data_IF_234003295644
#
_entry.id   IF_234003295644
#
_cell.length_a   1.000
_cell.length_b   1.000
_cell.length_c   1.000
_cell.angle_alpha   90.00
_cell.angle_beta   90.00
_cell.angle_gamma   90.00
#
_symmetry.space_group_name_H-M   'P 1'
#
loop_
_entity.id
_entity.type
_entity.pdbx_description
1 polymer ?
#
# COMPACT_ATOMS: atom_id res chain seq x y z
N UNK A 1 7.06 -5.18 1.47
CA UNK A 1 5.98 -6.39 1.41
C UNK A 1 4.88 -5.94 2.69
N UNK A 2 3.41 -5.95 2.59
CA UNK A 2 2.39 -5.14 2.75
C UNK A 2 1.52 -6.14 3.12
N UNK A 3 0.55 -5.49 3.83
CA UNK A 3 -1.33 -5.30 3.59
C UNK A 3 -1.66 -3.76 3.14
N UNK A 4 -2.40 -3.75 2.56
CA UNK A 4 -2.62 -2.26 1.93
C UNK A 4 -4.05 -2.26 1.58
N UNK A 5 -4.60 -0.76 1.09
CA UNK A 5 -6.04 -0.80 1.00
C UNK A 5 -6.00 0.68 1.05
N UNK A 6 -7.50 0.96 0.62
CA UNK A 6 -8.46 1.97 0.77
C UNK A 6 -9.37 2.16 1.13
N UNK A 7 -10.30 3.12 1.65
CA UNK A 7 -11.76 3.17 2.12
C UNK A 7 -12.66 4.56 1.73
N UNK A 8 -13.45 4.41 1.40
CA UNK A 8 -14.20 5.62 0.76
C UNK A 8 -15.26 5.53 1.63
N UNK A 9 -15.40 6.83 3.00
CA UNK A 9 -16.71 6.99 3.93
C UNK A 9 -17.13 8.40 3.86
N UNK A 10 -18.20 9.35 4.50
CA UNK A 10 -18.57 10.26 4.99
C UNK A 10 -18.10 10.73 6.13
N UNK A 11 -18.28 11.93 6.30
CA UNK A 11 -17.98 12.48 7.52
C UNK A 11 -19.25 13.24 7.91
N UNK A 12 -19.20 13.76 9.45
CA UNK A 12 -20.44 14.21 9.94
C UNK A 12 -21.19 15.34 8.79
N UNK A 13 -20.08 16.24 8.00
CA UNK A 13 -20.52 17.12 6.97
C UNK A 13 -21.67 16.09 5.50
N UNK A 14 -21.49 15.24 5.57
CA UNK A 14 -22.13 14.41 4.47
C UNK A 14 -20.78 14.35 3.26
N UNK A 15 -19.65 14.83 3.56
CA UNK A 15 -18.89 14.68 2.47
C UNK A 15 -17.92 13.74 2.33
N UNK A 16 -16.82 13.13 1.10
CA UNK A 16 -16.42 12.37 1.30
C UNK A 16 -15.21 11.86 1.72
N UNK A 17 -14.83 11.19 2.38
CA UNK A 17 -13.48 11.07 2.89
C UNK A 17 -13.02 9.92 2.25
N UNK A 18 -11.93 9.90 1.84
CA UNK A 18 -10.95 8.93 1.47
C UNK A 18 -9.62 8.58 2.06
N UNK A 19 -9.54 7.21 2.39
CA UNK A 19 -8.48 7.00 3.36
C UNK A 19 -7.71 5.89 3.28
N UNK A 20 -6.58 6.12 2.90
CA UNK A 20 -5.54 5.15 2.57
C UNK A 20 -4.83 4.43 3.74
N UNK A 21 -4.34 2.96 3.49
CA UNK A 21 -3.26 2.26 4.83
C UNK A 21 -2.52 1.44 4.13
N UNK A 22 -1.35 0.87 5.24
CA UNK A 22 -0.43 0.23 4.67
C UNK A 22 0.51 0.03 6.19
N UNK A 23 0.57 -1.20 6.35
CA UNK A 23 1.81 -1.89 7.08
C UNK A 23 2.56 -2.33 5.93
N UNK A 24 3.90 -1.50 5.81
CA UNK A 24 5.12 -1.89 5.28
C UNK A 24 5.83 -2.64 6.12
N UNK A 25 6.14 -4.42 5.71
CA UNK A 25 6.44 -5.21 6.03
C UNK A 25 8.20 -6.00 5.48
N UNK A 26 9.65 -5.59 5.99
CA UNK A 26 10.40 -6.21 5.25
C UNK A 26 11.57 -6.72 6.39
N UNK A 27 12.72 -7.16 5.79
CA UNK A 27 13.57 -7.53 6.54
C UNK A 27 14.05 -6.03 6.71
N UNK A 28 14.93 -6.46 8.08
CA UNK A 28 15.86 -5.18 8.05
C UNK A 28 16.00 -4.59 7.11
N UNK A 29 15.75 -3.05 6.79
CA UNK A 29 16.34 -1.96 5.69
C UNK A 29 15.58 -0.44 6.76
N UNK A 30 16.70 0.67 5.44
CA UNK A 30 16.24 1.94 5.29
C UNK A 30 14.76 2.26 4.72
N UNK A 31 14.32 3.09 5.73
CA UNK A 31 12.90 3.75 5.69
C UNK A 31 12.86 5.03 5.74
N UNK A 32 11.98 5.55 5.34
CA UNK A 32 11.65 7.03 5.43
C UNK A 32 9.98 7.58 5.24
N UNK A 33 9.87 8.71 5.78
CA UNK A 33 8.48 9.42 6.07
C UNK A 33 8.67 10.97 5.90
N UNK A 34 8.21 11.50 5.11
CA UNK A 34 8.29 12.85 4.61
C UNK A 34 7.21 13.52 4.02
N UNK A 35 7.47 14.95 3.65
CA UNK A 35 7.46 15.31 2.43
C UNK A 35 8.58 15.13 1.26
N UNK A 36 7.72 15.27 -0.18
CA UNK A 36 8.85 14.87 -1.15
C UNK A 36 7.90 15.50 -2.04
N UNK A 37 8.66 16.01 -3.36
CA UNK A 37 8.28 16.63 -4.83
C UNK A 37 9.27 17.34 -5.75
N UNK A 38 8.84 17.60 -6.58
CA UNK A 38 9.81 18.83 -7.52
C UNK A 38 9.51 19.37 -7.81
N UNK A 39 10.40 20.79 -8.02
CA UNK A 39 10.07 21.81 -8.72
C UNK A 39 9.30 22.05 -9.83
N UNK A 40 8.19 22.35 -9.61
CA UNK A 40 7.34 22.15 -11.00
C UNK A 40 6.23 20.64 -10.65
N UNK A 41 6.38 20.06 -9.89
CA UNK A 41 5.23 19.23 -9.94
C UNK A 41 4.75 19.14 -8.67
N UNK A 42 4.02 18.25 -8.15
CA UNK A 42 2.61 18.20 -7.19
C UNK A 42 3.91 17.88 -5.78
N UNK A 43 3.58 18.40 -4.61
CA UNK A 43 4.14 18.10 -3.55
C UNK A 43 3.78 17.32 -2.90
N UNK A 44 4.14 15.86 -2.06
CA UNK A 44 3.77 15.01 -1.69
C UNK A 44 3.60 14.25 -0.54
N UNK A 45 2.72 13.78 0.75
CA UNK A 45 3.59 13.14 1.95
C UNK A 45 3.43 11.52 1.58
N UNK A 46 4.47 11.52 1.74
CA UNK A 46 5.55 10.36 1.56
C UNK A 46 6.00 9.24 2.33
N UNK A 47 5.84 7.73 1.95
CA UNK A 47 6.83 6.59 2.56
C UNK A 47 7.28 5.83 1.45
N UNK A 48 8.94 5.90 2.19
CA UNK A 48 9.66 4.98 0.55
C UNK A 48 10.15 4.27 1.97
N UNK A 49 10.85 3.35 0.88
CA UNK A 49 11.72 1.96 1.55
C UNK A 49 13.10 1.53 0.93
N UNK A 50 14.67 1.89 1.27
CA UNK A 50 15.37 1.34 0.47
C UNK A 50 15.27 -0.04 0.41
N UNK A 51 16.30 -0.94 -0.51
CA UNK A 51 17.25 0.00 -1.57
C UNK A 51 16.16 0.58 -2.94
N UNK A 52 14.67 0.11 -2.56
CA UNK A 52 13.87 0.84 -4.10
C UNK A 52 13.83 2.15 -3.80
N UNK A 53 13.81 2.79 -5.09
CA UNK A 53 14.22 4.33 -5.38
C UNK A 53 12.62 4.91 -5.29
N UNK A 54 11.87 6.26 -5.05
CA UNK A 54 11.07 6.94 -5.37
C UNK A 54 10.30 6.97 -3.97
N UNK A 55 8.87 6.94 -4.78
CA UNK A 55 7.97 6.56 -3.68
C UNK A 55 7.43 5.06 -3.47
N UNK A 56 6.88 4.70 -2.15
CA UNK A 56 6.27 3.47 -1.77
C UNK A 56 5.11 3.47 -1.83
N UNK A 57 4.86 4.31 -1.18
CA UNK A 57 3.40 5.13 -0.93
C UNK A 57 3.19 6.21 -0.62
N UNK A 58 2.19 7.50 -1.05
CA UNK A 58 1.48 8.64 -0.64
C UNK A 58 0.47 9.10 -0.88
N UNK A 59 0.26 10.41 -0.74
CA UNK A 59 -1.29 11.23 -1.48
C UNK A 59 -0.13 12.64 -1.78
N UNK A 60 -0.68 13.28 -2.56
CA UNK A 60 -0.16 14.44 -3.28
C UNK A 60 -1.24 15.56 -3.03
N UNK A 61 -0.60 16.65 -2.86
CA UNK A 61 -1.37 18.24 -2.49
C UNK A 61 -2.90 18.47 -3.37
N UNK A 62 -3.26 17.04 -4.62
CA UNK A 62 -4.17 17.22 -5.11
C UNK A 62 -5.06 16.03 -4.54
N UNK A 63 -4.75 15.48 -3.73
CA UNK A 63 -5.42 14.27 -2.74
C UNK A 63 -5.65 13.13 -3.63
N UNK A 64 -4.79 13.17 -4.98
CA UNK A 64 -4.20 11.72 -5.55
C UNK A 64 -3.22 11.11 -4.51
N UNK A 65 -4.15 9.52 -3.94
CA UNK A 65 -3.69 8.41 -3.11
C UNK A 65 -3.15 7.61 -4.13
N UNK A 66 -1.86 7.16 -3.68
CA UNK A 66 -1.15 5.68 -4.75
C UNK A 66 -0.22 5.26 -3.17
N UNK A 67 -0.84 3.63 -3.47
CA UNK A 67 -0.23 2.63 -2.35
C UNK A 67 0.54 1.66 -2.84
N UNK A 68 1.94 1.05 -3.58
CA UNK A 68 2.20 0.04 -3.76
C UNK A 68 2.04 -1.58 -2.73
N UNK A 69 2.53 -2.29 -2.97
CA UNK A 69 2.90 -3.65 -2.44
C UNK A 69 3.23 -4.75 -3.49
N UNK A 70 4.03 -5.05 -3.37
CA UNK A 70 5.06 -6.40 -4.02
C UNK A 70 3.81 -7.32 -3.98
N UNK A 71 3.77 -8.42 -5.08
CA UNK A 71 3.39 -9.59 -5.00
C UNK A 71 4.34 -10.74 -5.98
N UNK A 72 4.50 -12.16 -5.99
CA UNK A 72 5.69 -13.07 -6.05
C UNK A 72 4.90 -13.85 -7.02
N UNK A 73 5.23 -14.95 -7.09
CA UNK A 73 4.23 -15.64 -7.94
C UNK A 73 4.66 -16.81 -8.23
N UNK A 74 6.30 -17.21 -7.46
CA UNK A 74 7.09 -18.57 -7.44
C UNK A 74 7.42 -18.35 -5.66
N UNK A 75 7.39 -19.66 -5.42
CA UNK A 75 7.79 -19.95 -3.71
C UNK A 75 9.65 -19.50 -3.79
N UNK A 76 10.18 -18.60 -2.61
CA UNK A 76 11.09 -17.97 -2.06
C UNK A 76 11.94 -19.63 -2.42
N UNK A 77 13.12 -19.39 -3.67
CA UNK A 77 14.18 -20.61 -3.35
C UNK A 77 15.12 -20.50 -2.01
N UNK A 78 15.50 -21.43 -1.93
CA UNK A 78 15.95 -22.05 -0.68
C UNK A 78 17.12 -20.70 0.21
N UNK A 79 17.17 -21.06 1.26
CA UNK A 79 17.18 -20.04 2.52
C UNK A 79 19.43 -19.42 1.99
N UNK A 80 19.57 -19.08 0.96
CA UNK A 80 20.71 -18.52 0.48
C UNK A 80 20.62 -17.93 -0.81
N UNK A 81 19.54 -17.35 -1.11
CA UNK A 81 19.98 -16.46 -2.88
C UNK A 81 20.22 -14.77 -2.36
N UNK A 82 20.81 -14.30 -2.94
CA UNK A 82 21.29 -12.80 -2.48
C UNK A 82 20.39 -12.00 -2.75
N UNK A 83 20.29 -11.25 -1.73
CA UNK A 83 18.79 -9.96 -1.52
C UNK A 83 19.21 -9.01 -2.68
N UNK A 84 20.10 -8.96 -3.07
CA UNK A 84 20.45 -7.51 -4.28
C UNK A 84 19.86 -7.79 -5.52
N UNK A 85 19.65 -9.03 -5.65
CA UNK A 85 19.11 -9.26 -7.14
C UNK A 85 17.58 -9.02 -6.93
N UNK A 86 16.62 -8.98 -5.51
CA UNK A 86 15.24 -9.38 -5.65
C UNK A 86 14.57 -7.69 -6.57
N UNK A 87 15.49 -6.28 -6.49
CA UNK A 87 15.19 -5.37 -6.38
C UNK A 87 15.64 -4.63 -8.03
N UNK A 88 16.23 -5.10 -8.32
CA UNK A 88 16.61 -4.75 -9.90
C UNK A 88 15.71 -4.66 -11.09
N UNK A 89 15.64 -3.56 -11.51
CA UNK A 89 14.76 -3.16 -12.15
C UNK A 89 13.16 -3.12 -11.52
N UNK A 90 12.77 -3.11 -10.40
CA UNK A 90 11.96 -2.48 -9.71
C UNK A 90 11.59 -1.40 -9.88
N UNK A 91 10.94 -0.62 -10.35
CA UNK A 91 10.41 0.85 -11.26
C UNK A 91 8.71 1.08 -10.40
N UNK A 92 8.66 0.49 -8.83
CA UNK A 92 7.14 0.36 -8.31
C UNK A 92 7.59 1.71 -7.85
N UNK A 93 8.39 2.49 -7.17
CA UNK A 93 8.41 3.35 -6.52
C UNK A 93 8.85 4.93 -7.51
N UNK A 94 9.60 4.68 -8.29
CA UNK A 94 10.05 5.55 -9.41
C UNK A 94 8.47 6.07 -10.20
N UNK A 95 8.08 5.15 -10.41
CA UNK A 95 6.43 5.52 -11.20
C UNK A 95 5.61 5.87 -10.61
N UNK A 96 5.63 5.58 -9.11
CA UNK A 96 4.48 6.16 -8.09
C UNK A 96 4.75 7.59 -8.02
N UNK A 97 6.50 8.21 -7.97
CA UNK A 97 6.31 9.35 -7.45
C UNK A 97 6.13 10.19 -8.73
N UNK A 98 6.59 9.78 -9.97
CA UNK A 98 6.04 10.42 -11.13
C UNK A 98 4.34 10.64 -11.23
N UNK A 99 3.78 9.35 -11.12
CA UNK A 99 2.38 9.86 -11.11
C UNK A 99 2.11 10.83 -9.93
N UNK A 100 2.44 10.45 -8.44
CA UNK A 100 2.16 11.53 -7.79
C UNK A 100 2.55 13.18 -7.96
N UNK A 101 3.81 12.89 -8.53
CA UNK A 101 4.16 14.78 -9.23
C UNK A 101 3.26 15.33 -9.94
N UNK A 102 2.61 14.35 -10.97
CA UNK A 102 2.37 15.10 -12.10
C UNK A 102 0.72 14.63 -12.61
N UNK A 103 -0.09 13.82 -12.09
CA UNK A 103 -1.41 13.37 -11.95
C UNK A 103 -1.95 14.02 -10.96
N UNK A 104 -3.34 14.32 -11.06
CA UNK A 104 -4.09 14.86 -10.04
C UNK A 104 -5.56 13.62 -9.61
N UNK A 105 -5.64 13.02 -10.59
CA UNK A 105 -7.19 11.84 -10.80
C UNK A 105 -6.08 10.74 -10.09
N UNK A 106 -7.31 9.30 -9.82
CA UNK A 106 -7.05 8.33 -9.92
C UNK A 106 -6.63 7.73 -11.49
N UNK A 107 -7.58 8.58 -12.38
CA UNK A 107 -7.53 7.44 -14.00
C UNK A 107 -6.30 8.30 -14.43
N UNK A 108 -6.15 9.39 -14.22
CA UNK A 108 -4.71 10.18 -15.09
C UNK A 108 -3.74 8.85 -14.36
N UNK A 109 -3.78 8.87 -12.83
CA UNK A 109 -2.34 8.02 -12.24
C UNK A 109 -2.27 6.60 -13.31
N UNK A 110 -3.62 5.82 -13.52
CA UNK A 110 -3.75 4.74 -14.16
C UNK A 110 -3.25 4.70 -15.34
N UNK A 111 -3.46 5.90 -16.02
CA UNK A 111 -3.18 5.93 -17.79
C UNK A 111 -1.42 5.67 -17.75
N UNK A 112 -1.04 6.39 -16.87
CA UNK A 112 0.54 7.12 -16.92
C UNK A 112 1.22 5.59 -16.75
N UNK A 113 0.65 4.83 -15.47
CA UNK A 113 1.00 4.00 -15.01
C UNK A 113 1.19 2.80 -15.78
N UNK A 114 -0.09 2.68 -16.35
CA UNK A 114 0.02 1.56 -18.10
C UNK A 114 0.84 1.88 -18.78
N UNK A 115 1.36 3.30 -19.13
CA UNK A 115 1.91 3.56 -20.23
C UNK A 115 3.62 3.02 -19.73
N UNK A 116 4.24 3.90 -18.24
CA UNK A 116 5.48 3.96 -18.03
C UNK A 116 5.44 1.82 -17.81
N UNK A 117 5.03 0.85 -17.70
CA UNK A 117 4.95 -0.29 -17.61
C UNK A 117 4.75 -1.18 -18.93
N UNK A 118 4.01 -0.29 -19.87
CA UNK A 118 3.93 -1.09 -21.00
C UNK A 118 5.67 -0.63 -21.96
N UNK A 119 6.25 0.11 -21.68
CA UNK A 119 7.25 1.12 -22.42
C UNK A 119 8.25 0.74 -21.91
N UNK A 120 8.65 0.00 -20.31
CA UNK A 120 9.57 -0.58 -20.22
C UNK A 120 10.57 -1.93 -20.76
N UNK A 121 11.99 -1.78 -20.47
CA UNK A 121 12.56 -2.78 -21.32
C UNK A 121 12.88 -3.99 -20.45
N UNK A 122 12.72 -3.74 -18.76
CA UNK A 122 13.37 -4.93 -18.08
C UNK A 122 12.90 -4.38 -17.08
N UNK A 123 11.08 -5.25 -16.71
CA UNK A 123 10.23 -5.18 -15.59
C UNK A 123 10.42 -6.61 -14.94
N UNK A 124 11.05 -6.81 -13.85
CA UNK A 124 11.55 -7.96 -13.14
C UNK A 124 10.42 -8.47 -12.43
N UNK A 125 9.73 -7.19 -11.44
CA UNK A 125 9.20 -7.47 -10.06
C UNK A 125 7.45 -7.17 -10.52
N UNK A 126 6.94 -7.94 -10.05
CA UNK A 126 5.44 -7.86 -9.90
C UNK A 126 4.85 -6.92 -9.01
N UNK A 127 3.90 -6.22 -8.99
CA UNK A 127 3.32 -5.44 -7.95
C UNK A 127 2.01 -4.94 -8.49
N UNK A 128 0.84 -4.80 -6.81
CA UNK A 128 -0.32 -4.19 -6.91
C UNK A 128 -0.44 -2.78 -6.37
N UNK A 129 -0.73 -1.89 -6.84
CA UNK A 129 -0.91 -0.32 -6.50
C UNK A 129 -2.40 -0.03 -6.39
N UNK A 130 -2.51 0.51 -5.02
CA UNK A 130 -4.20 1.43 -4.59
C UNK A 130 -3.69 2.17 -5.07
N UNK A 131 -4.99 3.21 -6.23
CA UNK A 131 -4.90 4.40 -6.54
C UNK A 131 -6.17 4.90 -5.76
N UNK A 132 -6.42 5.80 -5.22
CA UNK A 132 -7.22 6.90 -4.91
C UNK A 132 -7.33 8.14 -5.37
N UNK A 133 -8.34 9.32 -5.23
CA UNK A 133 -8.62 10.51 -5.11
C UNK A 133 -9.92 11.00 -4.02
N UNK A 134 -10.13 12.23 -3.93
CA UNK A 134 -10.81 12.66 -3.30
C UNK A 134 -12.43 12.83 -4.00
N UNK A 135 -12.28 12.30 -5.21
CA UNK A 135 -13.76 12.11 -5.30
C UNK A 135 -14.32 11.27 -5.35
N UNK A 136 -13.64 10.50 -4.29
CA UNK A 136 -14.16 8.69 -4.20
C UNK A 136 -13.62 7.32 -5.53
N UNK A 137 -12.80 8.35 -6.33
CA UNK A 137 -12.47 7.11 -6.96
C UNK A 137 -11.15 6.28 -6.74
N UNK A 138 -11.73 5.02 -6.87
CA UNK A 138 -11.00 3.97 -6.09
C UNK A 138 -10.69 3.05 -6.97
N UNK A 139 -9.44 2.53 -7.33
CA UNK A 139 -9.01 1.48 -8.04
C UNK A 139 -8.14 0.91 -7.73
N UNK A 140 -7.34 -0.63 -8.34
CA UNK A 140 -6.50 -1.40 -8.13
C UNK A 140 -5.77 -1.34 -9.73
N UNK A 141 -4.21 -1.36 -9.52
CA UNK A 141 -3.42 -1.79 -11.05
C UNK A 141 -2.56 -2.54 -10.57
N UNK A 142 -2.46 -3.85 -11.13
CA UNK A 142 -1.31 -4.88 -11.06
C UNK A 142 -0.47 -4.64 -12.47
N UNK A 143 0.67 -4.76 -12.55
CA UNK A 143 1.72 -5.02 -13.53
C UNK A 143 2.47 -6.49 -13.03
N UNK A 144 3.33 -7.08 -14.32
CA UNK A 144 4.05 -8.15 -14.09
C UNK A 144 4.59 -8.69 -15.73
N UNK A 145 6.06 -7.77 -15.20
CA UNK A 145 6.54 -7.27 -16.84
C UNK A 145 5.83 -6.37 -17.74
N UNK A 146 5.69 -7.11 -18.66
CA UNK A 146 4.59 -5.75 -19.59
C UNK A 146 3.16 -6.02 -19.49
N UNK A 147 2.66 -6.75 -18.72
CA UNK A 147 1.55 -7.21 -18.48
C UNK A 147 0.83 -6.75 -17.32
N UNK A 148 -0.19 -6.30 -17.38
CA UNK A 148 -1.23 -5.44 -16.69
C UNK A 148 -2.53 -5.85 -16.20
N UNK A 149 -3.13 -5.37 -15.10
CA UNK A 149 -4.23 -5.72 -14.94
C UNK A 149 -5.41 -4.39 -14.07
N UNK A 150 -6.41 -3.55 -14.33
CA UNK A 150 -6.98 -3.10 -13.53
C UNK A 150 -8.27 -3.19 -12.96
N UNK A 151 -8.87 -2.97 -11.47
CA UNK A 151 -9.99 -3.36 -11.00
C UNK A 151 -10.48 -2.05 -10.40
N UNK A 152 -11.68 -1.39 -10.81
CA UNK A 152 -12.75 -0.33 -10.22
C UNK A 152 -13.09 -1.09 -9.10
N UNK A 153 -12.66 -0.79 -7.99
CA UNK A 153 -13.51 -0.88 -6.86
C UNK A 153 -14.25 0.35 -5.82
N UNK A 154 -14.91 1.77 -7.03
CA UNK A 154 -15.87 2.56 -6.92
C UNK A 154 -16.86 2.63 -5.89
N UNK A 155 -17.64 1.68 -6.96
CA UNK A 155 -19.00 1.14 -6.59
C UNK A 155 -18.96 -0.11 -4.76
N UNK A 156 -17.67 -0.64 -4.60
CA UNK A 156 -17.79 -0.98 -3.62
C UNK A 156 -17.21 -0.47 -2.15
N UNK A 157 -16.86 0.98 -2.66
CA UNK A 157 -16.27 2.20 -1.79
C UNK A 157 -15.13 1.37 -0.74
N UNK A 158 -14.53 0.51 -0.83
CA UNK A 158 -13.42 0.01 -0.50
C UNK A 158 -12.82 -0.94 -0.88
N UNK A 159 -11.14 -0.90 -0.68
CA UNK A 159 -10.18 -2.04 -1.70
C UNK A 159 -9.33 -2.61 -0.64
N UNK A 160 -8.83 -4.00 -0.86
CA UNK A 160 -7.75 -4.11 0.24
C UNK A 160 -6.75 -5.26 -1.05
N UNK A 161 -5.56 -5.42 -0.08
CA UNK A 161 -4.53 -6.61 -1.44
C UNK A 161 -3.68 -6.38 -0.02
N UNK A 162 -3.23 -7.94 0.20
CA UNK A 162 -2.13 -8.61 0.99
C UNK A 162 -1.13 -9.50 0.18
N UNK A 163 -0.32 -9.18 -1.15
CA UNK A 163 0.42 -9.43 -1.70
C UNK A 163 0.08 -10.46 -2.87
N UNK A 164 -1.65 -11.06 -3.07
CA UNK A 164 -2.12 -11.35 -3.64
C UNK A 164 -2.25 -10.52 -5.02
N UNK A 165 -2.22 -11.13 -6.44
CA UNK A 165 -2.66 -10.27 -7.70
C UNK A 165 -4.14 -11.11 -8.00
N UNK A 166 -5.18 -10.26 -8.50
CA UNK A 166 -6.48 -10.18 -9.05
C UNK A 166 -6.60 -10.96 -9.84
N UNK A 167 -5.60 -10.55 -11.20
CA UNK A 167 -5.53 -10.54 -12.73
C UNK A 167 -4.48 -10.74 -13.51
N UNK A 168 -3.20 -11.06 -12.78
CA UNK A 168 -2.09 -11.45 -14.28
C UNK A 168 -1.58 -13.20 -13.73
N UNK A 169 -1.13 -13.27 -12.37
CA UNK A 169 -0.99 -14.11 -12.32
C UNK A 169 -1.57 -14.85 -11.24
N UNK A 170 -2.80 -14.51 -11.09
CA UNK A 170 -3.44 -15.60 -9.91
C UNK A 170 -3.67 -17.16 -9.84
N UNK A 171 -3.40 -17.13 -10.72
CA UNK A 171 -3.21 -19.11 -11.43
C UNK A 171 -1.84 -19.43 -10.50
N UNK A 172 -1.11 -18.85 -11.05
CA UNK A 172 0.55 -18.66 -10.66
C UNK A 172 0.54 -19.01 -8.94
N UNK A 173 0.01 -17.83 -8.17
CA UNK A 173 -0.38 -17.87 -7.06
C UNK A 173 -0.99 -18.89 -6.17
N UNK A 174 -2.08 -19.39 -7.15
CA UNK A 174 -2.90 -20.56 -6.48
C UNK A 174 -2.09 -22.18 -6.20
N UNK A 175 -0.75 -22.09 -6.79
CA UNK A 175 -0.04 -22.85 -6.77
C UNK A 175 1.08 -22.63 -5.60
N UNK A 176 1.61 -21.88 -5.11
CA UNK A 176 2.30 -21.22 -3.83
C UNK A 176 2.11 -22.51 -2.94
N UNK A 177 3.32 -22.35 -2.39
CA UNK A 177 2.97 -23.36 -0.73
C UNK A 177 1.69 -23.09 0.13
N UNK A 178 1.19 -23.59 0.81
CA UNK A 178 0.02 -23.43 1.84
C UNK A 178 -0.03 -22.23 2.78
N UNK A 179 1.97 -22.14 3.27
CA UNK A 179 1.85 -21.40 4.51
C UNK A 179 2.07 -19.89 3.40
N UNK A 180 2.35 -19.91 2.17
CA UNK A 180 2.41 -18.52 1.77
C UNK A 180 1.06 -18.12 1.48
N UNK A 181 0.28 -18.86 0.72
CA UNK A 181 -1.44 -18.43 0.44
C UNK A 181 -2.20 -18.31 2.02
N UNK A 182 -1.92 -19.19 2.99
CA UNK A 182 -2.13 -18.85 3.94
C UNK A 182 -2.29 -17.29 4.72
N UNK A 183 -0.99 -16.95 5.22
CA UNK A 183 -0.14 -15.58 5.42
C UNK A 183 -1.17 -14.47 4.48
N UNK A 184 -1.40 -14.39 3.54
CA UNK A 184 -1.96 -13.61 2.29
C UNK A 184 -3.47 -13.67 2.66
N UNK A 185 -4.00 -14.98 2.47
CA UNK A 185 -5.38 -14.77 2.87
C UNK A 185 -5.93 -14.32 4.08
N UNK A 186 -5.39 -14.75 5.41
CA UNK A 186 -5.70 -14.28 6.13
C UNK A 186 -5.59 -12.55 6.34
N UNK A 187 -4.49 -12.52 6.29
CA UNK A 187 -4.15 -10.54 6.22
C UNK A 187 -5.70 -9.99 5.08
N UNK A 188 -5.66 -10.53 4.19
CA UNK A 188 -6.92 -9.73 3.44
C UNK A 188 -8.20 -10.06 3.98
N UNK A 189 -8.65 -11.12 4.32
CA UNK A 189 -9.43 -11.05 5.29
C UNK A 189 -10.03 -10.40 6.24
N UNK A 190 -8.65 -10.14 7.09
CA UNK A 190 -9.10 -9.21 8.10
C UNK A 190 -8.71 -7.93 7.43
N UNK A 191 -7.99 -7.36 6.77
CA UNK A 191 -8.33 -5.74 5.92
C UNK A 191 -9.91 -6.04 5.32
N UNK A 192 -10.28 -6.77 4.60
CA UNK A 192 -11.69 -6.67 4.42
C UNK A 192 -12.91 -6.35 5.73
N UNK A 193 -12.69 -7.30 6.70
CA UNK A 193 -13.54 -7.27 8.08
C UNK A 193 -13.41 -5.76 8.59
N UNK A 194 -12.49 -4.96 8.30
CA UNK A 194 -12.00 -4.01 8.68
C UNK A 194 -12.67 -2.98 8.22
N UNK A 195 -12.60 -2.83 6.73
CA UNK A 195 -13.32 -1.75 5.64
C UNK A 195 -14.42 -2.10 5.63
N UNK A 196 -15.06 -3.29 5.20
CA UNK A 196 -16.53 -3.13 5.21
C UNK A 196 -17.53 -2.72 6.44
N UNK A 197 -17.37 -2.18 7.34
CA UNK A 197 -18.28 -1.22 8.37
C UNK A 197 -17.99 0.05 7.86
N UNK A 198 -16.63 0.62 7.46
CA UNK A 198 -16.63 2.15 7.28
C UNK A 198 -17.23 2.44 6.04
N UNK A 199 -16.93 1.84 4.81
CA UNK A 199 -17.10 1.97 3.78
C UNK A 199 -18.87 2.32 3.25
N UNK A 200 -18.56 3.62 2.91
CA UNK A 200 -20.10 4.37 2.62
C UNK A 200 -20.85 5.08 3.49
N UNK A 201 -20.14 4.65 4.90
CA UNK A 201 -20.77 5.23 6.04
C UNK A 201 -20.55 6.54 6.61
N UNK A 202 -21.87 7.19 7.20
CA UNK A 202 -21.11 8.67 8.06
C UNK A 202 -20.73 8.10 9.07
N UNK A 203 -19.06 8.50 9.37
CA UNK A 203 -18.52 8.45 10.13
C UNK A 203 -17.77 9.32 10.85
N UNK A 204 -17.48 9.93 12.15
CA UNK A 204 -16.58 10.34 12.90
C UNK A 204 -15.13 10.41 12.32
N UNK A 205 -14.58 11.27 11.94
CA UNK A 205 -12.82 10.90 11.14
C UNK A 205 -12.11 10.14 12.45
N UNK A 206 -11.94 10.70 13.61
CA UNK A 206 -10.99 9.96 14.45
C UNK A 206 -11.68 8.59 14.85
N UNK A 207 -12.83 8.56 14.33
CA UNK A 207 -13.77 6.14 14.55
C UNK A 207 -12.86 5.45 13.25
N UNK A 208 -13.09 6.14 11.79
CA UNK A 208 -12.13 5.31 10.52
C UNK A 208 -10.19 5.49 10.49
N UNK A 209 -10.01 6.70 11.17
CA UNK A 209 -8.57 6.51 11.25
C UNK A 209 -8.35 5.62 12.60
N UNK A 210 -8.91 5.37 13.77
CA UNK A 210 -8.90 4.82 15.11
C UNK A 210 -9.62 3.06 14.60
N UNK A 211 -10.28 2.65 13.61
CA UNK A 211 -10.46 1.38 12.89
C UNK A 211 -9.12 0.91 12.18
N UNK A 212 -8.85 2.07 11.41
CA UNK A 212 -7.11 1.35 10.75
C UNK A 212 -6.26 1.36 11.67
N UNK A 213 -6.14 2.37 12.68
CA UNK A 213 -5.25 1.95 13.46
C UNK A 213 -4.73 0.56 14.18
N UNK A 214 -6.24 0.03 14.73
CA UNK A 214 -6.26 -1.24 14.92
C UNK A 214 -6.44 -2.36 14.09
N UNK A 215 -6.71 -2.27 12.50
CA UNK A 215 -6.17 -3.32 12.04
C UNK A 215 -4.85 -2.95 11.80
N UNK A 216 -3.99 -2.11 11.56
CA UNK A 216 -2.50 -2.13 11.43
C UNK A 216 -2.16 -2.55 11.92
N UNK A 217 -2.58 -2.43 13.56
CA UNK A 217 -1.95 -2.79 14.94
C UNK A 217 -2.12 -4.51 15.37
N UNK A 218 -3.03 -5.20 14.22
CA UNK A 218 -3.87 -6.24 14.54
C UNK A 218 -2.63 -7.46 14.69
N UNK A 219 -2.74 -8.46 15.19
CA UNK A 219 -2.14 -9.81 15.11
C UNK A 219 -2.74 -10.94 14.98
N UNK A 220 -2.20 -11.85 14.48
CA UNK A 220 -2.97 -13.46 14.68
C UNK A 220 -2.28 -14.46 15.69
N UNK A 221 -2.36 -14.64 17.02
CA UNK A 221 -2.41 -14.62 18.30
C UNK A 221 -2.04 -13.46 19.35
N UNK A 222 -0.67 -14.32 20.01
CA UNK A 222 -0.15 -12.86 20.80
C UNK A 222 0.95 -12.10 20.31
N UNK A 223 1.88 -13.11 19.90
CA UNK A 223 3.08 -12.66 18.99
C UNK A 223 3.32 -11.74 17.88
N UNK A 224 2.64 -11.68 17.35
CA UNK A 224 3.14 -11.43 16.00
C UNK A 224 3.43 -12.09 15.21
N UNK A 225 4.15 -13.05 15.30
CA UNK A 225 4.82 -14.39 14.57
C UNK A 225 3.99 -15.16 13.81
N UNK A 226 2.68 -14.99 14.16
CA UNK A 226 1.90 -16.32 13.09
C UNK A 226 2.10 -15.80 11.86
N UNK A 227 1.53 -16.79 10.80
CA UNK A 227 1.37 -15.93 9.11
C UNK A 227 -0.26 -15.83 10.10
N UNK A 228 -0.77 -14.41 8.92
CA UNK A 228 -1.65 -13.73 8.80
C UNK A 228 -1.83 -12.57 10.00
N UNK A 229 -0.68 -12.41 10.79
CA UNK A 229 -0.50 -10.95 11.46
C UNK A 229 -0.83 -10.17 10.50
N UNK A 230 -1.59 -8.68 10.44
CA UNK A 230 -1.08 -7.23 10.08
C UNK A 230 0.43 -6.65 10.28
N UNK A 231 0.44 -6.61 11.69
CA UNK A 231 1.46 -6.01 12.46
C UNK A 231 2.23 -7.59 12.71
N UNK A 232 3.98 -7.53 11.84
CA UNK A 232 4.35 -8.89 12.02
C UNK A 232 5.75 -8.45 12.34
N UNK A 233 5.91 -9.27 13.04
CA UNK A 233 6.93 -10.09 14.10
C UNK A 233 8.10 -10.55 13.94
N UNK A 234 8.73 -10.74 13.03
CA UNK A 234 9.22 -11.91 12.45
C UNK A 234 8.99 -13.16 11.26
N UNK A 235 7.77 -12.62 10.36
CA UNK A 235 6.61 -14.01 10.22
C UNK A 235 7.85 -14.02 8.87
N UNK A 236 8.47 -15.44 8.73
CA UNK A 236 9.28 -16.00 7.65
C UNK A 236 8.89 -15.79 6.53
N UNK A 237 7.24 -16.62 6.55
CA UNK A 237 6.92 -16.76 5.08
C UNK A 237 5.79 -16.16 4.61
N UNK A 238 5.13 -16.30 3.68
CA UNK A 238 4.38 -15.40 2.83
C UNK A 238 4.49 -14.27 2.46
N UNK A 239 5.47 -13.78 3.75
CA UNK A 239 6.14 -11.80 3.10
C UNK A 239 7.03 -11.57 1.75
N UNK A 240 7.37 -12.28 0.98
CA UNK A 240 8.40 -12.32 -0.06
C UNK A 240 8.69 -13.62 -0.52
N UNK A 241 9.65 -12.94 -1.86
CA UNK A 241 10.57 -14.32 -2.19
C UNK A 241 11.56 -14.47 -1.63
N UNK A 242 11.64 -13.63 -0.21
CA UNK A 242 12.79 -13.93 0.43
C UNK A 242 12.73 -14.78 1.83
N UNK A 243 13.14 -16.17 2.36
CA UNK A 243 13.11 -16.37 3.41
C UNK A 243 13.43 -15.76 4.57
N UNK A 244 13.56 -14.42 4.57
CA UNK A 244 13.75 -13.92 5.68
C UNK A 244 12.83 -13.18 7.10
N UNK A 245 12.96 -13.53 7.87
CA UNK A 245 11.53 -12.41 9.16
C UNK A 245 11.75 -11.07 8.84
N UNK A 246 10.14 -10.82 8.70
CA UNK A 246 9.76 -9.59 8.09
C UNK A 246 8.99 -9.13 9.77
N UNK A 247 9.62 -8.23 9.60
CA UNK A 247 8.69 -6.88 11.48
C UNK A 247 8.25 -6.14 10.10
N UNK A 248 7.02 -5.81 10.71
CA UNK A 248 6.30 -4.15 10.27
C UNK A 248 7.95 -3.07 10.92
N UNK A 249 7.84 -2.27 10.04
CA UNK A 249 9.14 -1.26 10.04
C UNK A 249 7.69 0.16 10.38
N UNK A 250 6.53 0.32 9.40
CA UNK A 250 5.34 1.62 9.71
C UNK A 250 4.52 0.73 9.46
N UNK A 251 3.13 1.14 10.30
CA UNK A 251 2.33 1.50 9.96
C UNK A 251 1.57 3.09 9.14
N UNK A 252 1.38 2.85 8.66
CA UNK A 252 0.66 4.26 7.77
C UNK A 252 -0.67 4.35 7.04
N UNK A 253 -1.24 5.69 7.63
CA UNK A 253 -2.92 5.91 7.11
C UNK A 253 -2.69 7.18 6.24
N UNK A 254 -3.33 7.34 5.20
CA UNK A 254 -3.42 8.59 4.38
C UNK A 254 -5.25 9.13 4.43
N UNK A 255 -5.11 10.73 5.00
CA UNK A 255 -5.95 11.05 4.79
C UNK A 255 -6.42 12.06 3.25
N UNK A 256 -6.82 11.43 2.22
CA UNK A 256 -6.42 11.90 0.93
C UNK A 256 -7.40 13.32 0.80
N UNK A 257 -8.16 13.40 1.57
CA UNK A 257 -9.71 14.67 1.45
C UNK A 257 -8.89 15.68 2.58
N UNK A 258 -7.87 15.18 3.67
CA UNK A 258 -7.83 16.09 4.65
C UNK A 258 -6.10 16.56 4.33
N UNK A 259 -5.69 15.70 3.43
CA UNK A 259 -4.12 16.31 2.74
C UNK A 259 -3.02 15.92 4.44
N UNK A 260 -3.71 14.87 4.96
CA UNK A 260 -2.70 14.81 6.11
C UNK A 260 -2.27 12.96 6.03
N UNK A 261 -1.00 12.92 6.63
CA UNK A 261 -0.53 11.07 7.11
C UNK A 261 -0.29 10.72 8.44
N UNK A 262 -0.50 9.67 8.97
CA UNK A 262 -0.38 8.94 10.28
C UNK A 262 0.46 8.18 9.84
N UNK A 263 1.38 7.81 10.85
CA UNK A 263 2.46 6.70 10.62
C UNK A 263 3.45 6.24 11.99
N UNK A 264 3.98 5.46 12.10
CA UNK A 264 4.56 5.10 13.23
C UNK A 264 6.08 4.81 13.01
N UNK A 265 6.75 4.90 13.71
CA UNK A 265 8.17 4.81 13.78
C UNK A 265 8.50 3.44 14.16
N UNK A 266 8.52 2.37 13.63
CA UNK A 266 8.44 1.09 13.98
C UNK A 266 6.73 0.15 13.98
N UNK A 267 6.86 -0.83 14.68
CA UNK A 267 5.47 -1.42 14.98
C UNK A 267 4.56 -0.56 15.73
N UNK A 268 3.11 -0.80 14.92
CA UNK A 268 2.29 0.04 15.33
C UNK A 268 1.19 -0.74 16.76
N UNK A 269 1.72 -1.77 17.14
CA UNK A 269 1.05 -2.27 18.19
C UNK A 269 2.23 -1.63 19.39
N UNK A 270 3.18 -1.20 19.26
CA UNK A 270 4.10 -0.87 20.12
C UNK A 270 4.95 0.29 20.32
N UNK A 271 4.32 1.05 19.22
CA UNK A 271 4.62 2.63 19.12
C UNK A 271 4.01 3.66 18.81
N UNK A 272 4.39 4.81 19.13
CA UNK A 272 3.11 5.99 18.94
C UNK A 272 3.16 6.30 17.51
N UNK A 273 2.05 7.16 17.02
CA UNK A 273 1.69 7.22 16.08
C UNK A 273 1.97 8.93 15.89
N UNK A 274 2.37 8.96 15.07
CA UNK A 274 2.79 10.38 14.25
C UNK A 274 2.00 11.30 13.44
N UNK A 275 2.18 12.74 13.24
CA UNK A 275 1.23 12.88 12.10
C UNK A 275 2.53 14.53 11.20
N UNK A 276 2.01 13.91 10.10
CA UNK A 276 2.22 14.97 9.02
C UNK A 276 1.01 15.72 7.85
N UNK A 277 1.37 16.57 7.83
CA UNK A 277 0.21 17.36 6.87
C UNK A 277 0.35 18.51 6.02
N UNK A 278 0.12 18.78 4.68
CA UNK A 278 0.60 19.67 3.96
C UNK A 278 0.25 21.41 4.72
N UNK A 279 -0.14 21.33 5.63
CA UNK A 279 -0.58 22.80 6.54
C UNK A 279 -1.72 23.04 6.16
N UNK A 280 -2.58 24.63 6.35
CA UNK A 280 -3.38 25.09 6.05
C UNK A 280 -3.38 26.06 5.13
N UNK A 281 -4.14 25.49 4.24
CA UNK A 281 -3.73 26.15 2.50
C UNK A 281 -3.49 25.22 1.60
N UNK A 282 -2.63 23.99 2.16
CA UNK A 282 -2.11 23.29 1.24
C UNK A 282 -2.48 22.22 0.65
N UNK A 283 -3.44 22.24 0.19
CA UNK A 283 -4.31 20.75 -0.58
C UNK A 283 -5.01 22.31 -2.14
N UNK A 284 -4.66 22.07 -3.36
CA UNK A 284 -5.37 23.05 -4.00
C UNK A 284 -6.37 22.35 -4.63
N UNK A 285 -6.93 23.32 -4.88
CA UNK A 285 -8.65 23.11 -4.75
C UNK A 285 -8.68 23.39 -6.36
#
# INVERSE_FOLDING_TARGET
>A
MCTIGAVVCRDEADEWRVLGFKNSDSPPVGFWHGRTGSEGGYSSLAYGILPQTGVNAGVNEQGLLLISSYFGCTDPEDRGGKADSYWTGDLRGTVQAEALARCESADEALALMQERYASAEAITVGGSHILADRTGRLLAFEHLGRAAASQDASGQGWIARSNQAFGICEASQRQLSEPIRADRSLRLARAEEALKPIAGRRLEREAAIGALKSLLSSHRGESGEAPGSVCAHGVVLGRSNAALPHVTLSGLIWDATAGEMHYTLGRPCASDWHRIGFGAGGLRT
#
